data_IF_582142978228
#
_entry.id   IF_582142978228
#
_cell.length_a   1.000
_cell.length_b   1.000
_cell.length_c   1.000
_cell.angle_alpha   90.00
_cell.angle_beta   90.00
_cell.angle_gamma   90.00
#
_symmetry.space_group_name_H-M   'P 1'
#
loop_
_entity.id
_entity.type
_entity.pdbx_description
1 polymer ?
#
# COMPACT_ATOMS: atom_id res chain seq x y z
N UNK A 1 0.31 -7.09 -1.53
CA UNK A 1 -0.83 -6.96 -2.62
C UNK A 1 -1.93 -8.32 -2.90
N UNK A 2 -1.22 -9.24 -3.61
CA UNK A 2 -2.43 -10.22 -3.19
C UNK A 2 -3.54 -10.43 -2.79
N UNK A 3 -3.26 -10.89 -1.23
CA UNK A 3 -4.28 -10.88 -0.57
C UNK A 3 -5.44 -10.00 -0.73
N UNK A 4 -4.71 -9.09 -0.39
CA UNK A 4 -5.90 -7.32 0.03
C UNK A 4 -6.82 -7.20 -1.06
N UNK A 5 -6.03 -7.84 -2.55
CA UNK A 5 -7.07 -7.65 -3.35
C UNK A 5 -8.10 -8.40 -3.72
N UNK A 6 -7.78 -9.71 -3.47
CA UNK A 6 -8.84 -10.98 -3.40
C UNK A 6 -10.05 -10.95 -2.24
N UNK A 7 -9.62 -10.34 -1.29
CA UNK A 7 -10.30 -9.78 0.02
C UNK A 7 -11.69 -8.81 -0.47
N UNK A 8 -10.66 -7.59 -0.91
CA UNK A 8 -11.26 -6.30 -1.75
C UNK A 8 -12.67 -6.63 -2.76
N UNK A 9 -11.86 -7.01 -3.31
CA UNK A 9 -12.84 -8.00 -4.84
C UNK A 9 -13.68 -8.69 -4.23
N UNK A 10 -13.48 -9.81 -3.58
CA UNK A 10 -14.89 -10.96 -3.01
C UNK A 10 -15.85 -10.12 -2.13
N UNK A 11 -15.51 -8.87 -0.99
CA UNK A 11 -15.61 -8.07 -0.31
C UNK A 11 -16.55 -7.12 -1.25
N UNK A 12 -16.43 -6.49 -2.17
CA UNK A 12 -16.55 -5.59 -3.08
C UNK A 12 -17.95 -6.14 -3.67
N UNK A 13 -17.99 -7.43 -3.88
CA UNK A 13 -19.43 -8.25 -4.81
C UNK A 13 -20.26 -8.06 -3.83
N UNK A 14 -19.80 -8.71 -2.58
CA UNK A 14 -20.38 -9.29 -1.24
C UNK A 14 -21.35 -8.13 -0.39
N UNK A 15 -20.49 -7.34 -0.54
CA UNK A 15 -21.02 -6.21 0.49
C UNK A 15 -20.60 -6.72 1.84
N UNK A 16 -20.31 -5.41 2.82
CA UNK A 16 -19.94 -5.41 4.10
C UNK A 16 -20.69 -4.94 5.07
N UNK A 17 -21.77 -5.49 5.79
CA UNK A 17 -22.78 -5.21 6.75
C UNK A 17 -22.15 -4.68 8.00
N UNK A 18 -22.04 -4.03 8.34
CA UNK A 18 -21.48 -3.54 9.65
C UNK A 18 -22.64 -3.03 10.50
N UNK A 19 -22.81 -2.99 11.85
CA UNK A 19 -23.48 -3.35 12.84
C UNK A 19 -23.31 -1.84 13.08
N UNK A 20 -25.03 -1.55 13.38
CA UNK A 20 -25.41 0.31 13.07
C UNK A 20 -25.84 0.61 11.69
N UNK A 21 -25.08 0.17 10.39
CA UNK A 21 -25.89 0.41 9.19
C UNK A 21 -27.11 -0.40 9.02
N UNK A 22 -27.97 -1.07 9.78
CA UNK A 22 -29.68 -0.92 9.75
C UNK A 22 -30.44 0.14 10.33
N UNK A 23 -30.11 0.80 10.63
CA UNK A 23 -30.69 2.16 10.70
C UNK A 23 -30.31 2.70 9.66
N UNK A 24 -29.76 2.71 9.38
CA UNK A 24 -29.14 3.51 7.76
C UNK A 24 -30.13 2.96 6.63
N UNK A 25 -31.07 1.79 6.81
CA UNK A 25 -32.01 1.10 6.09
C UNK A 25 -33.50 2.19 6.44
N UNK A 26 -33.58 2.27 7.55
CA UNK A 26 -35.18 3.01 7.89
C UNK A 26 -35.21 4.52 6.80
N UNK A 27 -33.61 4.79 7.01
CA UNK A 27 -33.58 6.51 5.98
C UNK A 27 -33.45 6.16 4.50
N UNK A 28 -33.79 5.27 3.86
CA UNK A 28 -33.73 4.81 2.27
C UNK A 28 -32.40 4.48 2.06
N UNK A 29 -31.40 4.34 2.68
CA UNK A 29 -29.69 4.51 2.75
C UNK A 29 -29.59 2.72 2.57
N UNK A 30 -28.89 2.59 1.77
CA UNK A 30 -28.10 1.44 1.11
C UNK A 30 -27.21 0.93 2.61
N UNK A 31 -27.86 -0.36 3.62
CA UNK A 31 -27.39 -0.83 4.60
C UNK A 31 -25.83 -1.67 4.35
N UNK A 32 -25.35 -1.77 3.44
CA UNK A 32 -24.00 -2.31 2.80
C UNK A 32 -23.19 -1.56 2.04
N UNK A 33 -21.58 -1.32 2.64
CA UNK A 33 -20.40 -0.91 2.15
C UNK A 33 -20.17 -1.96 0.98
N UNK A 34 -19.87 -1.28 0.17
CA UNK A 34 -19.39 -2.10 -1.01
C UNK A 34 -17.75 -1.47 -1.35
N UNK A 35 -16.78 -2.40 -0.88
CA UNK A 35 -15.14 -2.35 -1.31
C UNK A 35 -15.09 -1.54 -2.56
N UNK A 36 -14.24 -0.60 -3.15
CA UNK A 36 -14.05 -0.37 -4.75
C UNK A 36 -12.52 -0.53 -4.96
N UNK A 37 -12.56 -1.71 -5.89
CA UNK A 37 -10.57 -2.05 -5.92
C UNK A 37 -10.86 -1.05 -7.01
N UNK A 38 -9.74 -0.11 -7.12
CA UNK A 38 -8.77 0.94 -7.94
C UNK A 38 -7.48 0.60 -7.99
N UNK A 39 -7.02 0.78 -9.71
CA UNK A 39 -5.81 0.58 -9.67
C UNK A 39 -4.84 1.79 -8.83
N UNK A 40 -5.09 2.35 -8.40
CA UNK A 40 -4.49 3.55 -7.88
C UNK A 40 -4.28 3.08 -6.41
N UNK A 41 -5.33 2.52 -5.43
CA UNK A 41 -5.06 1.72 -4.52
C UNK A 41 -4.66 0.57 -4.18
N UNK A 42 -4.48 0.06 -5.50
CA UNK A 42 -3.48 -0.85 -5.27
C UNK A 42 -2.20 -0.85 -5.41
N UNK A 43 -2.34 0.39 -6.71
CA UNK A 43 -0.34 0.92 -6.65
C UNK A 43 0.28 1.45 -5.63
N UNK A 44 -0.79 2.53 -4.91
CA UNK A 44 -0.31 3.40 -4.42
C UNK A 44 0.32 3.35 -2.72
N UNK A 45 -0.08 1.90 -2.45
CA UNK A 45 1.13 1.18 -1.48
C UNK A 45 2.41 0.59 -1.79
N UNK A 46 3.17 0.10 -2.35
CA UNK A 46 3.58 -0.31 -3.00
C UNK A 46 5.00 0.77 -3.94
N UNK A 47 4.24 2.06 -4.44
CA UNK A 47 4.72 3.43 -4.97
C UNK A 47 5.30 3.93 -3.97
N UNK A 48 5.00 4.21 -2.42
CA UNK A 48 5.27 5.07 -1.63
C UNK A 48 5.94 4.28 -0.54
N UNK A 49 6.36 2.57 -0.49
CA UNK A 49 7.63 2.55 -0.13
C UNK A 49 8.90 2.40 -0.66
N UNK A 50 8.05 2.12 -2.37
CA UNK A 50 9.40 2.51 -3.24
C UNK A 50 10.04 3.72 -3.42
N UNK A 51 9.51 4.61 -3.42
CA UNK A 51 9.74 6.42 -3.37
C UNK A 51 10.54 6.50 -2.01
N UNK A 52 10.36 5.95 -0.76
CA UNK A 52 10.93 6.29 0.41
C UNK A 52 12.26 5.21 0.47
N UNK A 53 12.08 3.89 0.26
CA UNK A 53 13.18 3.30 -0.21
C UNK A 53 14.47 3.57 -0.85
N UNK A 54 13.54 4.08 -2.18
CA UNK A 54 14.90 4.96 -3.03
C UNK A 54 15.36 6.15 -2.48
N UNK A 55 14.79 7.24 -1.76
CA UNK A 55 14.90 8.02 -1.00
C UNK A 55 16.21 7.20 0.38
N UNK A 56 15.94 6.69 0.98
CA UNK A 56 16.61 6.28 2.11
C UNK A 56 17.85 5.87 1.74
N UNK A 57 17.91 4.75 0.79
CA UNK A 57 19.22 4.37 -0.11
C UNK A 57 19.90 5.35 -1.25
N UNK A 58 19.78 6.48 -1.38
CA UNK A 58 20.05 7.77 -2.12
C UNK A 58 21.31 7.92 -1.31
N UNK A 59 21.15 8.51 -0.03
CA UNK A 59 21.85 8.83 1.20
C UNK A 59 23.06 7.91 0.77
N UNK A 60 23.55 6.52 1.31
CA UNK A 60 24.86 6.01 1.78
C UNK A 60 25.17 5.76 -0.08
N UNK A 61 24.55 5.20 -1.00
CA UNK A 61 24.92 5.18 -2.56
C UNK A 61 25.77 6.44 -3.01
N UNK A 62 25.01 7.70 -2.30
CA UNK A 62 26.11 8.79 -2.75
C UNK A 62 27.19 9.15 -1.99
N UNK A 63 27.19 8.19 -0.90
CA UNK A 63 28.13 8.26 0.10
C UNK A 63 29.67 7.17 -0.16
N UNK A 64 28.85 6.43 -0.91
CA UNK A 64 29.98 4.94 -1.25
C UNK A 64 30.41 4.98 -2.00
N UNK A 65 29.70 6.02 -3.74
CA UNK A 65 30.61 6.54 -4.75
C UNK A 65 31.62 7.34 -4.69
N UNK A 66 31.40 8.17 -3.83
CA UNK A 66 32.62 9.10 -3.11
C UNK A 66 34.01 8.30 -2.69
N UNK A 67 33.70 7.03 -2.05
CA UNK A 67 35.33 6.32 -1.69
C UNK A 67 35.77 5.27 -2.59
N UNK A 68 37.07 6.39 -2.35
CA UNK A 68 37.83 5.28 -3.05
C UNK A 68 38.03 3.64 -3.09
N UNK A 69 37.87 3.21 -4.28
CA UNK A 69 37.69 1.65 -4.50
C UNK A 69 38.36 0.80 -3.80
N UNK A 70 39.94 1.18 -3.41
CA UNK A 70 41.47 0.63 -3.32
C UNK A 70 41.10 1.12 -1.24
N UNK A 71 40.52 1.79 -1.00
CA UNK A 71 40.36 1.74 0.43
C UNK A 71 38.74 0.78 1.36
N UNK A 72 37.61 0.80 0.48
CA UNK A 72 36.80 -0.29 0.32
C UNK A 72 37.14 -1.40 0.88
N UNK A 73 38.12 -1.83 0.18
CA UNK A 73 38.63 -3.18 -0.24
C UNK A 73 39.35 -3.37 1.23
N UNK A 74 39.98 -2.40 1.70
CA UNK A 74 40.28 -3.17 3.31
C UNK A 74 39.60 -2.65 4.14
N UNK A 75 38.21 -2.24 4.21
CA UNK A 75 37.33 -2.48 5.09
C UNK A 75 36.91 -3.87 5.83
N UNK A 76 37.28 -4.94 5.62
CA UNK A 76 37.08 -5.92 6.05
C UNK A 76 37.95 -7.39 6.65
#
# INVERSE_FOLDING_TARGET
MLIGIGVTFYYGKVGISLEGMEIMKEYGMSGSLYPKLSLMSVFLGPAVIALVTFFAALYPTLRIARLKPVDAMKAV
#
